data_IF_887466095888
#
_entry.id   IF_887466095888
#
_cell.length_a   1.000
_cell.length_b   1.000
_cell.length_c   1.000
_cell.angle_alpha   90.00
_cell.angle_beta   90.00
_cell.angle_gamma   90.00
#
_symmetry.space_group_name_H-M   'P 1'
#
loop_
_entity.id
_entity.type
_entity.pdbx_description
1 polymer ?
#
# COMPACT_ATOMS: atom_id res chain seq x y z
N UNK A 1 -16.83 -1.08 -20.67
CA UNK A 1 -17.41 -0.59 -20.94
C UNK A 1 -16.99 0.46 -21.60
N UNK A 2 -16.63 1.31 -20.29
CA UNK A 2 -16.14 3.11 -20.65
C UNK A 2 -15.20 3.31 -21.55
N UNK A 3 -13.97 2.45 -21.41
CA UNK A 3 -12.79 2.74 -22.04
C UNK A 3 -13.19 2.47 -23.91
N UNK A 4 -14.12 1.51 -24.15
CA UNK A 4 -14.38 1.55 -25.87
C UNK A 4 -14.69 2.65 -26.14
N UNK A 5 -15.77 3.09 -25.24
CA UNK A 5 -16.41 4.34 -25.95
C UNK A 5 -15.59 5.44 -26.02
N UNK A 6 -14.01 5.71 -25.52
CA UNK A 6 -12.73 6.58 -25.88
C UNK A 6 -12.11 6.02 -27.12
N UNK A 7 -12.90 5.02 -27.61
CA UNK A 7 -11.81 4.85 -29.11
C UNK A 7 -12.93 4.74 -30.23
N UNK A 8 -14.27 5.53 -30.31
CA UNK A 8 -15.12 5.28 -30.99
C UNK A 8 -15.02 5.86 -32.59
N UNK A 9 -13.62 7.08 -32.32
CA UNK A 9 -12.79 7.21 -33.57
C UNK A 9 -12.59 6.27 -34.59
N UNK A 10 -12.32 5.37 -34.66
CA UNK A 10 -12.30 4.04 -35.09
C UNK A 10 -12.89 2.65 -35.18
N UNK A 11 -14.08 2.76 -36.55
CA UNK A 11 -14.67 1.32 -36.26
C UNK A 11 -14.47 0.12 -36.04
N UNK A 12 -13.40 -0.26 -36.18
CA UNK A 12 -12.21 -1.83 -36.64
C UNK A 12 -11.84 -1.66 -34.71
N UNK A 13 -10.87 -0.76 -33.97
CA UNK A 13 -10.87 -1.31 -32.76
C UNK A 13 -11.67 -0.48 -32.03
N UNK A 14 -12.70 0.30 -31.89
CA UNK A 14 -14.26 0.40 -31.08
C UNK A 14 -14.78 -1.29 -31.42
N UNK A 15 -14.73 -1.98 -32.52
CA UNK A 15 -15.78 -3.33 -32.06
C UNK A 15 -15.02 -4.35 -31.76
N UNK A 16 -13.22 -4.20 -31.61
CA UNK A 16 -12.47 -5.14 -30.79
C UNK A 16 -12.79 -4.92 -30.03
N UNK A 17 -12.53 -3.35 -28.96
CA UNK A 17 -12.49 -2.90 -27.91
C UNK A 17 -14.25 -3.62 -27.33
N UNK A 18 -15.45 -3.33 -28.20
CA UNK A 18 -16.51 -3.65 -27.10
C UNK A 18 -16.85 -4.95 -27.22
N UNK A 19 -16.68 -6.16 -28.35
CA UNK A 19 -16.31 -7.41 -28.09
C UNK A 19 -15.53 -7.72 -26.76
N UNK A 20 -14.37 -7.20 -26.55
CA UNK A 20 -13.36 -7.74 -25.40
C UNK A 20 -14.02 -7.38 -23.90
N UNK A 21 -15.03 -5.93 -24.07
CA UNK A 21 -15.57 -5.60 -22.71
C UNK A 21 -17.00 -6.63 -22.63
N UNK A 22 -17.46 -7.15 -23.54
CA UNK A 22 -18.41 -7.65 -23.06
C UNK A 22 -18.27 -9.17 -23.41
N UNK A 23 -17.36 -9.69 -23.56
CA UNK A 23 -16.83 -11.35 -22.87
C UNK A 23 -16.08 -11.10 -21.55
N UNK A 24 -15.39 -10.25 -21.28
CA UNK A 24 -15.25 -9.72 -19.54
C UNK A 24 -16.14 -9.45 -18.77
N UNK A 25 -17.75 -9.02 -19.19
CA UNK A 25 -18.66 -8.44 -18.33
C UNK A 25 -19.17 -10.20 -18.36
N UNK A 26 -19.46 -10.62 -19.59
CA UNK A 26 -20.22 -12.27 -19.25
C UNK A 26 -19.53 -13.39 -18.69
N UNK A 27 -17.92 -13.21 -18.32
CA UNK A 27 -17.04 -13.98 -17.86
C UNK A 27 -17.53 -13.81 -16.17
N UNK A 28 -17.49 -12.57 -15.72
CA UNK A 28 -17.64 -11.85 -14.47
C UNK A 28 -19.21 -12.90 -14.23
N UNK A 29 -20.38 -12.51 -14.91
CA UNK A 29 -22.09 -13.06 -15.07
C UNK A 29 -21.54 -14.59 -14.48
N UNK A 30 -20.96 -15.70 -15.56
CA UNK A 30 -20.86 -17.08 -15.14
C UNK A 30 -19.98 -17.72 -14.38
N UNK A 31 -19.08 -16.54 -13.87
CA UNK A 31 -18.45 -16.83 -12.65
C UNK A 31 -19.04 -17.21 -11.49
N UNK A 32 -19.99 -16.11 -11.29
CA UNK A 32 -21.27 -15.37 -9.80
C UNK A 32 -21.84 -17.21 -9.87
N UNK A 33 -22.49 -17.12 -11.55
CA UNK A 33 -23.59 -18.34 -11.83
C UNK A 33 -23.11 -19.48 -11.21
N UNK A 34 -21.84 -19.84 -11.32
CA UNK A 34 -21.03 -21.00 -10.84
C UNK A 34 -20.32 -20.98 -9.65
N UNK A 35 -19.78 -20.13 -9.11
CA UNK A 35 -19.09 -20.12 -7.63
C UNK A 35 -20.36 -20.13 -6.75
N UNK A 36 -21.25 -18.81 -6.76
CA UNK A 36 -22.03 -18.71 -5.87
C UNK A 36 -22.50 -20.19 -5.62
N UNK A 37 -23.44 -20.75 -6.02
CA UNK A 37 -24.08 -22.17 -5.72
C UNK A 37 -22.88 -23.44 -4.97
N UNK A 38 -21.87 -23.42 -5.50
CA UNK A 38 -20.85 -24.35 -5.03
C UNK A 38 -20.06 -23.43 -3.45
N UNK A 39 -20.26 -22.24 -3.42
CA UNK A 39 -19.78 -21.91 -2.18
C UNK A 39 -20.97 -21.94 -1.54
N UNK A 40 -22.32 -21.85 -1.61
CA UNK A 40 -23.73 -22.19 -0.91
C UNK A 40 -23.71 -23.66 -0.50
N UNK A 41 -23.02 -24.60 -1.32
CA UNK A 41 -23.13 -25.74 -1.11
C UNK A 41 -21.86 -26.33 -0.27
N UNK A 42 -20.47 -26.02 -0.40
CA UNK A 42 -19.14 -26.52 -0.12
C UNK A 42 -18.76 -25.17 0.77
N UNK A 43 -18.80 -24.00 0.66
CA UNK A 43 -18.42 -23.07 1.57
C UNK A 43 -16.61 -22.74 1.40
N UNK A 44 -16.65 -23.13 -0.22
CA UNK A 44 -14.89 -23.63 -0.40
C UNK A 44 -14.21 -22.11 -0.78
N UNK A 45 -14.63 -21.16 -1.61
CA UNK A 45 -13.67 -19.76 -1.17
C UNK A 45 -13.70 -18.91 -0.24
N UNK A 46 -14.83 -19.53 1.38
CA UNK A 46 -14.49 -19.31 2.42
C UNK A 46 -13.46 -19.86 3.17
N UNK A 47 -13.19 -21.06 3.62
CA UNK A 47 -12.53 -22.01 4.06
C UNK A 47 -11.01 -21.51 2.93
N UNK A 48 -10.71 -21.40 1.96
CA UNK A 48 -9.39 -20.94 1.17
C UNK A 48 -8.92 -19.58 1.82
N UNK A 49 -9.70 -18.39 1.55
CA UNK A 49 -10.23 -17.24 2.04
C UNK A 49 -9.20 -17.58 3.31
N UNK A 50 -9.94 -18.10 4.35
CA UNK A 50 -9.58 -18.47 5.85
C UNK A 50 -8.37 -18.77 6.04
N UNK A 51 -7.96 -19.61 5.22
CA UNK A 51 -6.33 -20.17 5.50
C UNK A 51 -5.39 -19.55 4.97
N UNK A 52 -5.72 -18.58 3.84
CA UNK A 52 -4.87 -17.38 3.12
C UNK A 52 -4.50 -16.26 3.94
N UNK A 53 -5.59 -15.42 4.16
CA UNK A 53 -5.83 -14.89 5.20
C UNK A 53 -5.12 -15.05 7.12
N UNK A 54 -5.27 -16.28 7.47
CA UNK A 54 -4.58 -16.80 8.50
C UNK A 54 -3.20 -17.24 8.25
N UNK A 55 -2.78 -17.36 7.12
CA UNK A 55 -1.30 -17.47 6.66
C UNK A 55 -0.80 -16.04 6.61
N UNK A 56 -1.01 -14.91 6.16
CA UNK A 56 -0.41 -13.87 6.20
C UNK A 56 -0.79 -12.79 7.25
N UNK A 57 -1.12 -13.19 8.56
CA UNK A 57 -1.63 -12.87 9.73
C UNK A 57 -2.06 -11.57 9.75
N UNK A 58 -3.69 -11.27 8.79
CA UNK A 58 -3.90 -10.02 8.87
C UNK A 58 -5.04 -9.62 9.66
N UNK A 59 -4.39 -9.15 10.81
CA UNK A 59 -5.89 -9.12 11.60
C UNK A 59 -7.29 -8.30 10.76
N UNK A 60 -7.87 -8.60 11.21
CA UNK A 60 -9.06 -8.27 10.98
C UNK A 60 -9.57 -7.32 12.34
N UNK A 61 -10.52 -6.23 11.85
CA UNK A 61 -10.61 -4.74 12.70
C UNK A 61 -10.84 -3.59 12.22
N UNK A 62 -10.96 -2.33 12.95
CA UNK A 62 -11.03 -1.25 12.17
C UNK A 62 -9.60 -1.05 11.92
N UNK A 63 -8.62 -1.08 12.19
CA UNK A 63 -7.37 -0.95 12.27
C UNK A 63 -6.69 -1.60 11.38
N UNK A 64 -7.52 -3.05 10.68
CA UNK A 64 -6.61 -4.23 9.48
C UNK A 64 -5.73 -3.10 8.80
N UNK A 65 -4.68 -3.87 8.55
CA UNK A 65 -3.65 -3.19 7.30
C UNK A 65 -4.16 -4.04 5.94
N UNK A 66 -4.34 -3.39 5.10
CA UNK A 66 -4.68 -3.94 3.39
C UNK A 66 -3.61 -5.18 3.35
N UNK A 67 -3.74 -6.22 2.85
CA UNK A 67 -3.22 -7.10 2.46
C UNK A 67 -1.88 -6.58 1.87
N UNK A 68 -2.07 -5.79 1.22
CA UNK A 68 -1.00 -4.75 0.33
C UNK A 68 0.21 -4.12 1.53
N UNK A 69 -0.51 -3.61 2.42
CA UNK A 69 -0.19 -2.89 3.45
C UNK A 69 1.47 -4.12 4.52
N UNK A 70 0.66 -5.28 4.70
CA UNK A 70 1.60 -6.51 5.75
C UNK A 70 2.71 -6.84 4.43
N UNK A 71 2.35 -6.63 3.25
CA UNK A 71 3.75 -7.07 2.27
C UNK A 71 4.69 -6.10 2.17
N UNK A 72 3.93 -4.57 2.04
CA UNK A 72 4.96 -3.43 1.75
C UNK A 72 5.64 -3.01 2.60
N UNK A 73 5.03 -2.99 4.13
CA UNK A 73 5.40 -2.46 5.15
C UNK A 73 6.64 -2.78 5.85
N UNK A 74 7.21 -3.89 5.48
CA UNK A 74 8.60 -4.45 5.88
C UNK A 74 9.18 -4.04 4.62
N UNK A 75 9.16 -3.33 3.53
CA UNK A 75 9.85 -3.60 2.86
C UNK A 75 10.08 -1.39 2.83
N UNK A 76 9.01 -1.10 3.40
CA UNK A 76 8.83 0.56 3.19
C UNK A 76 9.71 0.52 4.78
N UNK A 77 9.42 0.06 5.78
CA UNK A 77 9.83 0.35 6.79
C UNK A 77 12.06 -0.21 6.92
N UNK A 78 12.11 -0.69 5.76
CA UNK A 78 13.51 -0.94 5.44
C UNK A 78 14.46 0.75 4.61
N UNK A 79 13.15 1.72 4.12
CA UNK A 79 13.57 2.39 2.76
C UNK A 79 13.36 3.50 3.74
N UNK A 80 12.42 3.66 4.55
CA UNK A 80 12.05 5.19 5.28
C UNK A 80 11.05 4.78 6.05
N UNK A 81 11.27 5.18 7.35
CA UNK A 81 10.43 5.60 8.33
C UNK A 81 9.72 7.07 8.60
N UNK A 82 8.55 7.56 8.69
CA UNK A 82 8.46 8.81 8.79
C UNK A 82 7.23 8.76 10.71
N UNK A 83 7.55 10.23 10.82
CA UNK A 83 7.03 10.25 11.90
C UNK A 83 5.76 10.80 12.18
N UNK A 84 4.96 9.82 12.47
CA UNK A 84 3.19 9.65 12.43
C UNK A 84 2.58 11.03 12.95
N UNK A 85 3.46 11.75 14.50
CA UNK A 85 3.16 12.42 15.21
C UNK A 85 2.99 14.23 14.50
N UNK A 86 4.66 13.82 13.65
CA UNK A 86 4.29 15.50 13.11
C UNK A 86 3.47 15.09 11.75
N UNK A 87 3.17 14.04 11.10
CA UNK A 87 2.47 14.43 10.18
C UNK A 87 0.47 14.91 10.39
N UNK A 88 0.28 14.40 12.10
CA UNK A 88 -0.45 14.51 12.35
C UNK A 88 -0.63 16.36 12.93
N UNK A 89 0.60 16.58 13.18
CA UNK A 89 0.51 17.69 13.97
C UNK A 89 0.69 19.05 12.43
N UNK A 90 0.75 18.39 12.01
CA UNK A 90 1.29 19.88 10.64
C UNK A 90 -0.76 19.70 9.93
N UNK A 91 -0.97 18.22 10.10
CA UNK A 91 -2.76 18.06 9.60
C UNK A 91 -3.65 19.19 10.32
N UNK A 92 -3.32 18.92 11.77
CA UNK A 92 -3.85 19.78 12.72
C UNK A 92 -3.73 21.33 12.43
N UNK A 93 -2.50 21.87 11.95
CA UNK A 93 -2.20 23.09 11.66
C UNK A 93 -1.18 23.68 13.06
N UNK A 94 -0.27 23.28 13.89
CA UNK A 94 -0.01 23.66 14.35
C UNK A 94 1.35 24.29 14.01
N UNK A 95 1.90 25.29 14.30
CA UNK A 95 3.14 26.42 14.00
C UNK A 95 4.32 25.64 14.15
N UNK A 96 4.52 24.86 15.32
CA UNK A 96 5.77 24.44 16.07
C UNK A 96 6.35 23.03 15.18
N UNK A 97 5.48 22.05 14.54
CA UNK A 97 5.67 21.22 13.29
C UNK A 97 5.82 21.32 12.18
N UNK A 98 5.96 22.63 11.41
CA UNK A 98 6.48 22.79 10.02
C UNK A 98 7.92 22.91 10.29
N UNK A 99 8.45 23.17 11.82
CA UNK A 99 9.98 23.04 11.34
C UNK A 99 10.83 21.66 11.87
N UNK A 100 9.83 20.71 12.08
CA UNK A 100 10.25 19.38 12.68
C UNK A 100 10.81 18.44 11.11
N UNK A 101 11.86 17.94 11.30
CA UNK A 101 11.78 16.60 10.23
C UNK A 101 10.70 15.85 10.33
N UNK A 102 10.47 15.51 9.33
CA UNK A 102 9.51 14.19 8.72
C UNK A 102 9.78 13.06 8.88
N UNK A 103 11.34 12.57 8.39
CA UNK A 103 12.05 11.21 8.67
C UNK A 103 12.26 11.14 10.20
N UNK A 104 12.13 9.70 10.31
CA UNK A 104 12.16 9.29 11.73
C UNK A 104 13.85 8.79 12.14
N UNK A 105 14.61 9.68 12.35
CA UNK A 105 16.24 9.09 12.93
C UNK A 105 15.93 8.19 14.04
N UNK A 106 14.91 8.70 15.10
CA UNK A 106 14.96 7.70 16.47
C UNK A 106 13.82 6.87 16.72
N UNK A 107 14.03 5.63 16.66
CA UNK A 107 12.93 4.27 17.13
C UNK A 107 12.86 3.98 18.68
N UNK A 108 14.06 4.60 19.30
CA UNK A 108 13.35 4.61 20.89
C UNK A 108 13.83 5.66 21.53
N UNK A 109 12.46 6.04 21.96
CA UNK A 109 12.68 7.60 22.98
C UNK A 109 12.03 7.26 23.95
N UNK A 110 12.62 7.85 25.02
CA UNK A 110 12.13 7.78 26.51
C UNK A 110 11.67 8.93 26.97
N UNK A 111 10.67 8.94 27.14
CA UNK A 111 10.29 10.59 28.06
C UNK A 111 10.51 10.51 29.36
N UNK A 112 11.91 11.03 29.98
CA UNK A 112 11.51 10.91 31.31
C UNK A 112 10.88 12.48 31.72
N UNK A 113 10.20 12.80 32.62
CA UNK A 113 9.80 13.58 33.43
C UNK A 113 11.09 14.22 34.32
N UNK A 114 11.91 15.07 33.79
CA UNK A 114 12.84 15.64 34.82
C UNK A 114 12.16 16.92 35.43
N UNK A 115 12.51 17.51 37.11
CA UNK A 115 11.85 18.62 37.81
C UNK A 115 13.00 19.66 36.78
N UNK A 116 12.59 20.33 36.45
CA UNK A 116 13.24 22.29 35.56
C UNK A 116 12.78 23.27 36.32
N UNK A 117 13.34 23.92 36.63
CA UNK A 117 12.88 25.68 36.86
C UNK A 117 12.60 26.12 35.85
N UNK A 118 11.28 26.71 35.63
CA UNK A 118 10.60 27.32 34.10
C UNK A 118 10.45 28.89 34.66
N UNK A 119 10.54 29.66 34.04
CA UNK A 119 10.31 30.97 34.31
C UNK A 119 8.54 31.07 33.96
N UNK A 120 8.15 31.83 34.66
CA UNK A 120 6.54 32.41 34.43
C UNK A 120 6.55 34.19 34.61
N UNK A 121 5.45 34.06 34.20
CA UNK A 121 5.48 35.61 33.61
C UNK A 121 4.76 36.55 34.95
N UNK A 122 4.26 35.66 36.33
CA UNK A 122 3.69 36.10 37.53
C UNK A 122 3.27 35.06 38.62
N UNK A 123 3.74 35.15 39.62
CA UNK A 123 3.51 34.72 40.93
C UNK A 123 2.24 33.74 40.97
N UNK A 124 1.13 34.04 40.19
CA UNK A 124 0.32 33.13 40.39
C UNK A 124 -0.14 32.33 39.65
N UNK A 125 0.91 31.94 38.33
CA UNK A 125 1.49 30.91 37.62
C UNK A 125 2.31 29.79 38.17
N UNK A 126 2.71 30.28 39.50
CA UNK A 126 3.41 28.82 40.34
C UNK A 126 2.54 28.01 40.83
N UNK A 127 3.41 26.66 40.76
CA UNK A 127 2.42 25.44 41.16
C UNK A 127 2.01 25.40 42.74
N UNK A 128 2.82 26.30 43.23
CA UNK A 128 2.36 26.15 44.84
C UNK A 128 3.38 27.64 45.03
N UNK A 129 3.03 28.78 46.14
CA UNK A 129 3.77 29.44 46.71
C UNK A 129 5.01 29.30 46.99
N UNK A 130 5.46 27.97 47.77
CA UNK A 130 6.18 27.86 48.24
C UNK A 130 7.74 27.90 47.35
N UNK A 131 7.37 27.13 45.98
CA UNK A 131 8.36 26.64 45.08
C UNK A 131 8.43 27.58 43.94
N UNK A 132 8.05 28.64 44.06
CA UNK A 132 8.20 30.11 43.72
C UNK A 132 9.15 31.38 43.96
N UNK A 133 9.79 31.48 42.81
CA UNK A 133 11.21 32.60 43.88
C UNK A 133 11.01 33.77 42.63
N UNK A 134 11.64 34.94 43.04
CA UNK A 134 11.24 35.93 42.11
C UNK A 134 12.63 36.55 42.13
N UNK A 135 13.17 36.85 41.13
CA UNK A 135 14.84 38.07 41.22
C UNK A 135 14.74 38.76 40.17
N UNK A 136 14.07 40.30 40.38
CA UNK A 136 13.65 41.20 39.59
C UNK A 136 12.12 41.18 39.24
N UNK A 137 12.45 41.27 37.60
CA UNK A 137 11.45 40.62 36.68
C UNK A 137 10.60 39.66 36.41
N UNK A 138 11.72 38.60 36.69
CA UNK A 138 11.18 36.81 36.04
C UNK A 138 11.28 36.41 37.90
N UNK A 139 10.13 35.27 37.81
CA UNK A 139 9.58 34.49 38.20
C UNK A 139 9.85 33.31 37.93
N UNK A 140 10.40 32.40 38.67
CA UNK A 140 10.65 31.08 38.42
C UNK A 140 9.77 29.74 39.39
N UNK A 141 9.44 28.73 38.65
CA UNK A 141 9.23 27.62 39.41
C UNK A 141 9.45 26.61 38.82
N UNK A 142 9.25 25.25 39.75
CA UNK A 142 9.95 24.01 39.89
C UNK A 142 8.51 23.80 38.73
N UNK A 143 8.60 22.78 37.55
CA UNK A 143 7.70 22.06 36.70
C UNK A 143 8.01 20.60 36.73
N UNK A 144 7.28 19.61 36.46
CA UNK A 144 7.62 18.73 35.73
C UNK A 144 7.37 18.90 34.42
N UNK A 145 8.92 18.77 33.88
CA UNK A 145 9.16 18.91 32.12
C UNK A 145 9.24 17.66 32.01
N UNK A 146 8.50 17.45 30.77
CA UNK A 146 9.23 15.78 29.93
C UNK A 146 10.32 16.26 28.80
N UNK A 147 11.20 15.01 29.27
CA UNK A 147 12.61 15.46 28.36
C UNK A 147 12.65 14.32 27.75
N UNK A 148 12.87 14.33 26.11
CA UNK A 148 12.60 13.27 25.35
C UNK A 148 14.21 13.08 25.13
N UNK A 149 14.67 11.47 25.78
CA UNK A 149 15.74 11.15 25.69
C UNK A 149 15.90 10.11 24.63
N UNK A 150 16.59 10.11 23.93
CA UNK A 150 17.38 9.35 22.51
C UNK A 150 17.92 8.12 22.36
N UNK A 151 17.67 7.30 22.47
CA UNK A 151 17.99 5.83 23.04
C UNK A 151 19.00 5.05 21.65
N UNK A 152 18.36 4.79 20.15
CA UNK A 152 18.22 3.81 19.34
C UNK A 152 17.98 4.69 18.21
N UNK A 153 18.63 4.95 17.11
CA UNK A 153 18.41 4.83 15.79
C UNK A 153 17.47 4.48 14.92
N UNK A 154 16.93 4.76 13.90
CA UNK A 154 16.00 3.81 13.25
C UNK A 154 16.76 2.91 12.27
N UNK A 155 16.74 1.72 11.99
CA UNK A 155 17.23 0.88 10.48
C UNK A 155 16.50 1.44 9.34
N UNK A 156 16.87 2.02 8.69
CA UNK A 156 15.85 2.89 7.14
C UNK A 156 17.99 3.35 6.51
N UNK A 157 17.42 3.17 5.34
CA UNK A 157 18.22 3.71 4.20
C UNK A 157 18.88 5.49 4.45
N UNK A 158 17.86 5.88 4.75
CA UNK A 158 17.94 7.72 5.24
C UNK A 158 17.75 7.55 6.88
N UNK A 159 18.45 7.15 7.76
CA UNK A 159 18.42 7.40 8.89
C UNK A 159 20.22 8.42 9.10
N UNK A 160 20.93 8.59 8.67
CA UNK A 160 22.01 9.22 8.73
C UNK A 160 22.62 9.93 7.44
N UNK A 161 21.58 10.27 6.25
CA UNK A 161 21.10 11.19 5.37
C UNK A 161 21.56 12.29 5.83
N UNK A 162 22.43 13.38 5.19
CA UNK A 162 22.69 14.93 5.52
C UNK A 162 21.66 15.71 4.84
N UNK A 163 20.67 15.23 3.69
CA UNK A 163 19.79 15.70 3.14
C UNK A 163 18.87 15.87 3.95
N UNK A 164 18.12 17.26 3.23
CA UNK A 164 16.76 17.80 3.51
C UNK A 164 15.60 17.02 3.29
N UNK A 165 14.92 16.72 3.88
CA UNK A 165 13.37 16.18 3.63
C UNK A 165 12.95 15.89 2.46
N UNK A 166 12.76 16.89 1.34
CA UNK A 166 12.58 17.51 0.35
C UNK A 166 13.24 16.57 -0.59
N UNK A 167 14.73 16.76 -0.30
CA UNK A 167 15.75 16.23 -1.11
C UNK A 167 15.41 14.46 -1.11
N UNK A 168 15.43 13.79 0.28
CA UNK A 168 14.87 12.37 0.08
C UNK A 168 13.77 11.96 -0.65
N UNK A 169 12.72 13.22 -0.83
CA UNK A 169 11.11 12.93 -1.08
C UNK A 169 11.45 12.99 -3.03
N UNK A 170 12.68 14.01 -3.49
CA UNK A 170 12.99 13.77 -4.99
C UNK A 170 13.34 12.38 -4.96
N UNK A 171 14.63 11.51 -4.07
CA UNK A 171 15.26 10.66 -5.04
C UNK A 171 14.10 9.53 -4.49
N UNK A 172 13.04 9.27 -3.98
CA UNK A 172 11.93 8.37 -3.40
C UNK A 172 11.28 8.47 -4.85
N UNK A 173 10.82 9.74 -5.31
CA UNK A 173 9.84 10.32 -6.65
C UNK A 173 10.80 9.32 -7.65
N UNK A 174 11.93 9.67 -7.98
CA UNK A 174 12.66 9.82 -9.29
C UNK A 174 12.87 7.43 -9.32
N UNK A 175 13.85 7.11 -7.93
CA UNK A 175 13.30 5.69 -7.45
C UNK A 175 12.21 4.70 -7.84
N UNK A 176 11.13 5.77 -7.31
CA UNK A 176 9.41 4.75 -7.61
C UNK A 176 9.40 5.40 -9.05
N UNK A 177 9.47 6.36 -9.86
CA UNK A 177 9.49 6.22 -11.48
C UNK A 177 9.81 5.33 -12.25
N UNK A 178 11.74 4.97 -12.10
CA UNK A 178 11.88 4.17 -12.73
C UNK A 178 11.95 3.00 -12.55
N UNK A 179 11.14 2.36 -11.07
CA UNK A 179 10.78 0.99 -10.73
C UNK A 179 9.21 0.86 -11.82
N UNK A 180 8.31 1.79 -11.88
CA UNK A 180 7.27 1.75 -12.16
C UNK A 180 7.40 1.18 -13.61
N UNK A 181 8.29 2.57 -14.38
CA UNK A 181 8.20 2.20 -15.63
C UNK A 181 8.94 0.96 -16.37
N UNK A 182 10.08 0.93 -15.14
CA UNK A 182 10.79 -0.98 -15.69
C UNK A 182 9.22 -1.95 -15.57
N UNK A 183 8.72 -2.37 -14.57
CA UNK A 183 7.45 -2.52 -14.52
C UNK A 183 6.61 -2.95 -15.21
N UNK A 184 5.99 -1.93 -16.25
CA UNK A 184 5.55 -1.77 -16.85
C UNK A 184 5.88 -2.08 -18.30
N UNK A 185 7.26 -1.80 -18.47
CA UNK A 185 8.32 -2.53 -19.79
C UNK A 185 7.79 -3.90 -19.95
N UNK A 186 8.47 -4.28 -18.30
CA UNK A 186 8.79 -5.89 -18.57
C UNK A 186 7.48 -6.86 -18.62
N UNK A 187 5.87 -6.17 -18.11
CA UNK A 187 4.78 -6.63 -18.03
C UNK A 187 4.57 -6.85 -19.73
N UNK A 188 4.65 -5.47 -20.34
CA UNK A 188 4.39 -5.80 -21.75
C UNK A 188 5.17 -6.76 -22.38
N UNK A 189 6.67 -6.60 -22.44
CA UNK A 189 7.80 -7.46 -22.98
C UNK A 189 7.28 -9.51 -22.44
N UNK A 190 6.42 -9.57 -20.87
CA UNK A 190 5.90 -10.80 -20.73
C UNK A 190 5.06 -11.13 -21.46
N UNK A 191 3.66 -10.33 -21.46
CA UNK A 191 2.79 -10.62 -22.30
C UNK A 191 2.95 -10.75 -24.14
N UNK A 192 3.83 -10.17 -24.56
CA UNK A 192 4.16 -10.30 -25.72
C UNK A 192 5.00 -11.35 -25.88
N UNK A 193 5.60 -11.75 -25.08
CA UNK A 193 6.42 -13.01 -25.02
C UNK A 193 5.85 -14.40 -24.84
N UNK A 194 4.90 -14.37 -24.29
CA UNK A 194 3.41 -15.27 -24.11
C UNK A 194 2.77 -15.16 -25.08
N UNK A 195 2.62 -14.45 -25.81
CA UNK A 195 1.59 -14.33 -27.02
C UNK A 195 2.41 -15.03 -28.34
N UNK A 196 3.75 -14.62 -28.57
CA UNK A 196 4.52 -15.60 -29.37
C UNK A 196 5.05 -16.75 -29.13
N UNK A 197 5.17 -17.49 -27.94
CA UNK A 197 6.21 -18.46 -27.39
C UNK A 197 5.25 -20.08 -27.99
N UNK A 198 5.69 -20.98 -27.40
CA UNK A 198 4.92 -22.37 -26.90
C UNK A 198 3.67 -22.11 -26.94
N UNK A 199 3.36 -21.61 -25.72
CA UNK A 199 1.66 -21.26 -25.63
C UNK A 199 0.89 -20.98 -26.71
N UNK A 200 1.28 -19.89 -27.96
CA UNK A 200 0.73 -19.61 -29.00
C UNK A 200 1.18 -20.96 -30.14
N UNK A 201 1.65 -21.87 -29.80
CA UNK A 201 1.54 -22.88 -30.37
C UNK A 201 0.73 -23.80 -29.81
N UNK A 202 0.51 -24.16 -29.06
CA UNK A 202 -0.89 -24.92 -27.58
C UNK A 202 -2.12 -24.32 -28.17
N UNK A 203 -2.37 -23.35 -28.07
CA UNK A 203 -3.55 -22.01 -28.38
C UNK A 203 -3.89 -22.81 -29.92
N UNK A 204 -2.76 -22.45 -31.70
CA UNK A 204 -3.04 -23.10 -32.14
C UNK A 204 -3.68 -24.69 -32.22
N UNK A 205 -2.56 -25.38 -31.66
CA UNK A 205 -3.07 -26.47 -32.13
C UNK A 205 -4.67 -27.31 -31.54
N UNK A 206 -4.72 -26.76 -30.67
CA UNK A 206 -6.12 -26.90 -29.71
C UNK A 206 -7.38 -26.34 -30.81
N UNK A 207 -7.29 -24.89 -31.07
CA UNK A 207 -8.31 -24.13 -32.16
C UNK A 207 -8.16 -24.72 -33.27
N UNK A 208 -6.88 -25.55 -33.98
CA UNK A 208 -7.51 -26.06 -35.13
C UNK A 208 -7.34 -27.83 -35.07
N UNK A 209 -8.06 -28.49 -33.46
CA UNK A 209 -8.25 -29.93 -33.60
C UNK A 209 -9.86 -28.99 -32.86
N UNK A 210 -10.76 -28.83 -34.22
CA UNK A 210 -12.32 -29.49 -34.07
C UNK A 210 -12.59 -30.46 -34.52
N UNK A 211 -12.91 -31.78 -33.00
CA UNK A 211 -13.29 -32.58 -33.19
C UNK A 211 -14.72 -32.85 -34.26
N UNK A 212 -14.35 -33.57 -35.15
CA UNK A 212 -15.76 -33.74 -36.28
C UNK A 212 -16.58 -34.78 -35.20
N UNK A 213 -17.70 -34.19 -35.82
CA UNK A 213 -18.81 -34.70 -35.55
C UNK A 213 -19.17 -36.42 -34.78
N UNK A 214 -19.75 -36.65 -33.85
CA UNK A 214 -21.32 -35.87 -33.21
C UNK A 214 -20.19 -35.22 -31.97
N UNK A 215 -18.79 -35.45 -31.29
CA UNK A 215 -18.60 -34.56 -29.85
C UNK A 215 -17.66 -33.15 -30.12
N UNK A 216 -18.35 -32.24 -31.04
CA UNK A 216 -17.73 -31.13 -31.70
C UNK A 216 -18.56 -30.18 -30.37
N UNK A 217 -18.88 -30.24 -29.39
CA UNK A 217 -19.29 -29.38 -28.44
C UNK A 217 -18.45 -29.79 -27.06
N UNK A 218 -17.59 -30.72 -27.62
CA UNK A 218 -16.64 -30.75 -26.23
C UNK A 218 -15.75 -29.96 -26.82
N UNK A 219 -15.10 -29.58 -27.35
CA UNK A 219 -13.93 -28.85 -27.96
C UNK A 219 -13.99 -27.46 -26.99
N UNK A 220 -14.91 -26.68 -26.72
CA UNK A 220 -14.81 -25.89 -26.46
C UNK A 220 -14.64 -25.88 -24.40
N UNK A 221 -15.24 -26.99 -24.01
CA UNK A 221 -15.09 -27.20 -22.56
C UNK A 221 -13.44 -28.15 -22.07
N UNK A 222 -13.04 -28.22 -23.32
CA UNK A 222 -11.53 -28.85 -23.20
C UNK A 222 -10.33 -27.74 -23.41
N UNK A 223 -10.73 -26.76 -24.44
CA UNK A 223 -10.09 -25.32 -24.44
C UNK A 223 -10.11 -24.63 -23.20
N UNK A 224 -10.91 -24.73 -22.41
CA UNK A 224 -11.58 -24.04 -21.20
C UNK A 224 -10.76 -24.58 -20.14
N UNK A 225 -10.63 -25.94 -19.87
CA UNK A 225 -9.72 -26.35 -18.95
C UNK A 225 -8.30 -26.22 -19.27
N UNK A 226 -7.91 -26.39 -20.71
CA UNK A 226 -6.40 -26.45 -20.83
C UNK A 226 -5.89 -24.98 -20.63
N UNK A 227 -7.13 -23.48 -20.74
CA UNK A 227 -6.76 -22.49 -20.59
C UNK A 227 -6.61 -22.33 -18.70
N UNK A 228 -7.58 -22.94 -18.25
CA UNK A 228 -7.36 -22.77 -17.36
C UNK A 228 -6.19 -23.63 -16.46
N UNK A 229 -5.56 -24.33 -17.16
CA UNK A 229 -3.94 -25.18 -16.66
C UNK A 229 -2.95 -24.70 -17.04
N UNK A 230 -2.70 -23.95 -18.05
CA UNK A 230 -1.52 -22.88 -18.93
C UNK A 230 -1.44 -21.46 -17.36
#
# INVERSE_FOLDING_TARGET
TIVALMQSGDRNEFRRAFAGATVHDFFNWLSVIILLPVEAASGYLYHLTGIIVKSFDIKSGEDAPDLLKVITDPLTKLIIQLDKSVINDIATGDPMAANKSLIKEWCKTTTSVAEKNVTVPSELNCTSSEFCWSDGNNTWTLKNVSQTVNLEKCNHLFVNAAISDLGVGLILLAVSLIILCTCLILIVKLLNSMLKGQVAAVIKKIINTDFRYPFGWLTGYIALAVGAGM
#
